data_IF_964902838718
#
_entry.id   IF_964902838718
#
_cell.length_a   1.000
_cell.length_b   1.000
_cell.length_c   1.000
_cell.angle_alpha   90.00
_cell.angle_beta   90.00
_cell.angle_gamma   90.00
#
_symmetry.space_group_name_H-M   'P 1'
#
loop_
_entity.id
_entity.type
_entity.pdbx_description
1 polymer ?
#
# COMPACT_ATOMS: atom_id res chain seq x y z
N UNK A 1 -48.52 14.89 -0.52
CA UNK A 1 -47.75 13.97 -1.26
C UNK A 1 -46.57 14.23 -0.61
N UNK A 2 -46.31 13.56 0.84
CA UNK A 2 -45.42 13.63 1.62
C UNK A 2 -43.95 13.97 1.33
N UNK A 3 -43.00 14.20 1.42
CA UNK A 3 -41.79 14.48 1.69
C UNK A 3 -41.02 13.50 2.49
N UNK A 4 -40.92 12.26 2.24
CA UNK A 4 -40.24 11.38 3.04
C UNK A 4 -39.35 10.45 2.09
N UNK A 5 -38.35 10.42 2.17
CA UNK A 5 -37.26 9.41 2.12
C UNK A 5 -36.28 9.48 0.93
N UNK A 6 -36.22 10.67 0.52
CA UNK A 6 -34.66 11.05 0.29
C UNK A 6 -33.75 10.70 0.32
N UNK A 7 -33.74 10.07 1.61
CA UNK A 7 -32.30 8.93 2.60
C UNK A 7 -32.05 7.91 1.37
N UNK A 8 -30.82 8.09 0.41
CA UNK A 8 -30.28 6.78 0.44
C UNK A 8 -29.90 6.16 1.40
N UNK A 9 -30.95 5.12 1.51
CA UNK A 9 -30.69 3.65 2.58
C UNK A 9 -29.27 3.21 2.69
N UNK A 10 -28.28 3.32 2.18
CA UNK A 10 -27.31 2.70 1.73
C UNK A 10 -25.74 3.58 1.31
N UNK A 11 -25.09 3.67 2.58
CA UNK A 11 -24.01 4.45 1.84
C UNK A 11 -22.71 2.98 1.66
N UNK A 12 -22.70 3.47 0.02
CA UNK A 12 -21.92 2.40 -0.09
C UNK A 12 -20.29 2.02 0.29
N UNK A 13 -19.88 1.71 1.31
CA UNK A 13 -19.22 1.76 2.46
C UNK A 13 -18.11 1.05 1.70
N UNK A 14 -18.08 0.39 0.89
CA UNK A 14 -16.82 -0.35 -0.22
C UNK A 14 -16.71 0.27 -1.51
N UNK A 15 -17.08 1.53 -1.75
CA UNK A 15 -16.87 2.15 -2.70
C UNK A 15 -15.62 2.95 -2.61
N UNK A 16 -14.76 3.60 -1.87
CA UNK A 16 -13.59 3.97 -1.78
C UNK A 16 -12.32 2.99 -0.93
N UNK A 17 -13.14 1.36 -1.40
CA UNK A 17 -12.08 0.03 -0.80
C UNK A 17 -11.79 0.02 -1.84
N UNK A 18 -9.79 -0.28 -1.51
CA UNK A 18 -9.38 -0.91 -3.01
C UNK A 18 -9.68 -2.36 -2.99
N UNK A 19 -9.82 -3.37 -4.15
CA UNK A 19 -10.13 -4.04 -4.30
C UNK A 19 -8.99 -5.34 -4.09
N UNK A 20 -9.42 -6.15 -3.37
CA UNK A 20 -8.53 -7.31 -3.10
C UNK A 20 -8.04 -8.10 -4.31
N UNK A 21 -6.82 -8.73 -4.74
CA UNK A 21 -6.14 -9.15 -5.38
C UNK A 21 -6.08 -10.23 -5.32
N UNK A 22 -5.03 -10.52 -4.63
CA UNK A 22 -4.12 -12.24 -4.46
C UNK A 22 -5.03 -11.99 -2.85
N UNK A 23 -5.00 -13.38 -2.35
CA UNK A 23 -4.84 -13.92 -1.00
C UNK A 23 -5.57 -12.99 0.28
N UNK A 24 -6.50 -11.90 -0.35
CA UNK A 24 -6.67 -10.71 0.65
C UNK A 24 -5.88 -9.83 0.63
N UNK A 25 -4.93 -9.73 -0.27
CA UNK A 25 -3.65 -8.36 -0.48
C UNK A 25 -4.80 -7.00 -0.66
N UNK A 26 -4.12 -5.98 -0.78
CA UNK A 26 -4.99 -5.16 -2.15
C UNK A 26 -4.01 -4.91 -3.08
N UNK A 27 -4.27 -4.15 -4.48
CA UNK A 27 -3.24 -3.87 -5.36
C UNK A 27 -1.81 -3.02 -5.17
N UNK A 28 -2.09 -2.42 -4.06
CA UNK A 28 -0.92 -1.40 -3.47
C UNK A 28 0.07 -2.62 -2.60
N UNK A 29 -0.23 -3.49 -1.77
CA UNK A 29 0.33 -3.93 -1.14
C UNK A 29 1.02 -5.20 -1.90
N UNK A 30 0.06 -6.02 -2.79
CA UNK A 30 0.91 -6.62 -4.41
C UNK A 30 1.86 -6.33 -4.80
N UNK A 31 1.59 -5.28 -5.28
CA UNK A 31 2.73 -4.22 -6.23
C UNK A 31 3.96 -4.04 -5.27
N UNK A 32 3.68 -3.68 -3.77
CA UNK A 32 4.61 -2.82 -3.07
C UNK A 32 5.70 -4.75 -2.79
N UNK A 33 4.88 -5.80 -2.45
CA UNK A 33 5.70 -7.10 -2.29
C UNK A 33 6.61 -7.79 -3.48
N UNK A 34 5.82 -7.92 -4.43
CA UNK A 34 6.42 -8.11 -5.64
C UNK A 34 7.43 -6.96 -5.98
N UNK A 35 7.37 -6.07 -6.14
CA UNK A 35 8.43 -4.68 -6.05
C UNK A 35 9.54 -5.11 -5.70
N UNK A 36 9.56 -5.37 -4.42
CA UNK A 36 10.70 -5.70 -3.06
C UNK A 36 11.17 -7.06 -3.65
N UNK A 37 10.41 -7.85 -4.35
CA UNK A 37 10.91 -9.16 -4.50
C UNK A 37 11.67 -9.26 -5.57
N UNK A 38 11.44 -8.34 -6.63
CA UNK A 38 12.21 -8.55 -8.19
C UNK A 38 13.01 -7.63 -8.17
N UNK A 39 13.38 -6.75 -6.69
CA UNK A 39 14.75 -5.87 -6.93
C UNK A 39 15.69 -6.50 -5.49
N UNK A 40 15.00 -7.28 -5.18
CA UNK A 40 16.19 -8.41 -4.25
C UNK A 40 16.48 -9.53 -5.46
N UNK A 41 15.35 -9.89 -6.16
CA UNK A 41 15.97 -11.11 -7.12
C UNK A 41 16.82 -10.44 -8.49
N UNK A 42 17.08 -9.09 -8.92
CA UNK A 42 18.05 -8.75 -9.09
C UNK A 42 19.31 -8.26 -8.92
N UNK A 43 19.53 -7.96 -7.66
CA UNK A 43 20.85 -8.00 -6.64
C UNK A 43 21.03 -8.89 -7.03
N UNK A 44 20.52 -10.13 -6.16
CA UNK A 44 20.75 -11.34 -6.24
C UNK A 44 21.32 -12.09 -7.26
N UNK A 45 20.24 -12.34 -9.19
CA UNK A 45 20.45 -11.90 -9.84
C UNK A 45 21.88 -11.28 -10.30
N UNK A 46 22.23 -10.48 -10.31
CA UNK A 46 24.01 -10.10 -10.58
C UNK A 46 24.53 -10.19 -9.57
N UNK A 47 24.84 -10.78 -8.72
CA UNK A 47 25.74 -11.29 -7.62
C UNK A 47 26.18 -12.75 -8.37
N UNK A 48 25.11 -13.57 -8.73
CA UNK A 48 25.07 -14.85 -9.00
C UNK A 48 26.13 -14.47 -10.89
N UNK A 49 25.46 -13.95 -11.48
CA UNK A 49 26.34 -13.16 -12.86
C UNK A 49 27.75 -12.80 -12.22
N UNK A 50 28.08 -12.15 -11.32
CA UNK A 50 29.27 -12.08 -11.00
C UNK A 50 30.38 -13.62 -10.69
N UNK A 51 29.64 -14.07 -10.26
CA UNK A 51 30.09 -15.67 -10.10
C UNK A 51 30.37 -16.52 -11.03
N UNK A 52 29.11 -16.44 -11.70
CA UNK A 52 29.42 -17.62 -12.85
C UNK A 52 29.03 -17.55 -14.43
N UNK A 53 29.46 -16.37 -14.44
CA UNK A 53 29.46 -15.39 -15.69
C UNK A 53 28.11 -15.68 -16.44
N UNK A 54 26.87 -16.39 -16.13
CA UNK A 54 25.50 -17.06 -16.57
C UNK A 54 24.89 -15.67 -16.77
N UNK A 55 24.27 -14.43 -17.44
CA UNK A 55 23.87 -13.42 -17.69
C UNK A 55 22.34 -13.97 -17.21
N UNK A 56 21.35 -15.26 -17.72
CA UNK A 56 20.34 -15.98 -17.69
C UNK A 56 19.56 -15.72 -16.22
N UNK A 57 21.22 -15.59 -15.08
CA UNK A 57 20.60 -15.69 -14.09
C UNK A 57 19.90 -14.59 -13.36
N UNK A 58 20.06 -13.58 -14.04
CA UNK A 58 19.54 -11.93 -13.71
C UNK A 58 17.91 -12.19 -13.62
N UNK A 59 17.18 -12.11 -14.83
CA UNK A 59 15.57 -12.54 -14.92
C UNK A 59 14.95 -13.18 -14.15
N UNK A 60 16.14 -14.36 -14.20
CA UNK A 60 15.37 -15.66 -13.60
C UNK A 60 14.84 -15.57 -12.04
N UNK A 61 16.20 -14.77 -11.38
CA UNK A 61 16.23 -14.68 -9.87
C UNK A 61 14.88 -13.53 -9.44
N UNK A 62 14.88 -12.38 -10.53
CA UNK A 62 14.26 -11.48 -10.59
C UNK A 62 12.80 -12.22 -10.30
N UNK A 63 12.07 -12.56 -10.90
CA UNK A 63 10.97 -13.47 -11.29
C UNK A 63 10.87 -14.00 -10.46
N UNK A 64 11.71 -15.20 -9.91
CA UNK A 64 11.74 -15.72 -8.95
C UNK A 64 11.70 -15.51 -7.46
N UNK A 65 11.99 -14.62 -7.44
CA UNK A 65 11.92 -13.74 -6.04
C UNK A 65 10.79 -12.90 -5.84
N UNK A 66 10.71 -12.18 -7.04
CA UNK A 66 9.32 -11.43 -6.92
C UNK A 66 7.74 -12.43 -6.77
N UNK A 67 7.61 -13.63 -7.15
CA UNK A 67 6.68 -14.83 -7.16
C UNK A 67 7.22 -15.30 -5.51
N UNK A 68 8.26 -15.55 -5.18
CA UNK A 68 8.30 -16.14 -3.33
C UNK A 68 8.12 -15.05 -2.47
N UNK A 69 8.26 -13.90 -2.92
CA UNK A 69 7.85 -12.66 -1.93
C UNK A 69 6.25 -12.02 -1.72
N UNK A 70 5.87 -12.55 -3.07
CA UNK A 70 4.06 -11.86 -3.12
C UNK A 70 3.61 -13.74 -1.79
N UNK A 71 3.84 -14.57 -2.17
CA UNK A 71 3.60 -15.85 -1.89
C UNK A 71 4.01 -15.89 -0.14
N UNK A 72 5.07 -15.09 0.09
CA UNK A 72 5.34 -15.33 1.36
C UNK A 72 4.45 -14.19 2.01
N UNK A 73 4.51 -12.84 1.18
CA UNK A 73 3.88 -11.29 1.39
C UNK A 73 2.16 -11.95 2.37
N UNK A 74 1.32 -12.86 1.52
CA UNK A 74 0.41 -12.87 1.59
C UNK A 74 0.26 -12.99 3.72
N UNK A 75 1.18 -13.93 3.91
CA UNK A 75 0.47 -14.44 5.25
C UNK A 75 1.12 -13.11 6.17
N UNK A 76 2.13 -12.30 5.70
CA UNK A 76 3.02 -11.16 6.62
C UNK A 76 1.69 -10.06 6.83
N UNK A 77 1.35 -9.89 5.69
CA UNK A 77 0.57 -8.96 5.27
C UNK A 77 -1.38 -9.47 6.04
N UNK A 78 -1.31 -10.34 6.04
CA UNK A 78 -2.76 -11.06 6.90
C UNK A 78 -2.42 -10.97 8.14
N UNK A 79 -1.31 -11.41 8.95
CA UNK A 79 -0.68 -11.10 10.26
C UNK A 79 -0.36 -9.68 10.48
N UNK A 80 -0.14 -8.75 9.99
CA UNK A 80 0.09 -7.15 10.16
C UNK A 80 -1.29 -6.33 10.25
N UNK A 81 -2.25 -7.00 8.95
CA UNK A 81 -3.83 -6.66 9.48
C UNK A 81 -4.42 -6.79 10.19
N UNK A 82 -3.98 -7.72 11.10
CA UNK A 82 -4.80 -8.47 12.34
C UNK A 82 -5.08 -7.34 13.50
N UNK A 83 -6.49 -7.30 13.45
CA UNK A 83 -7.06 -6.24 14.69
C UNK A 83 -6.10 -4.42 14.33
N UNK A 84 -6.47 -4.39 12.65
CA UNK A 84 -6.26 -2.98 12.26
C UNK A 84 -6.91 -2.45 11.49
N UNK A 85 -7.37 -1.32 11.47
CA UNK A 85 -8.59 -1.05 10.63
C UNK A 85 -8.00 -0.79 8.87
N UNK A 86 -8.81 -0.74 8.32
CA UNK A 86 -9.02 -1.13 6.87
C UNK A 86 -8.26 0.15 6.21
N UNK A 87 -7.81 -0.23 5.57
CA UNK A 87 -6.58 0.88 4.32
C UNK A 87 -5.32 1.36 5.71
N UNK A 88 -5.01 0.66 6.68
CA UNK A 88 -4.12 1.12 7.60
C UNK A 88 -2.90 0.96 6.57
N UNK A 89 -2.44 0.00 6.33
CA UNK A 89 -1.34 0.08 5.53
C UNK A 89 -0.96 0.67 4.55
N UNK A 90 -2.03 1.24 3.55
CA UNK A 90 -1.87 1.80 2.42
C UNK A 90 -1.50 3.33 3.11
N UNK A 91 -2.14 4.18 4.03
CA UNK A 91 -1.94 5.07 4.46
C UNK A 91 -1.11 5.18 5.28
N UNK A 92 0.02 3.91 6.00
CA UNK A 92 1.06 4.26 6.33
C UNK A 92 2.62 3.92 5.29
N UNK A 93 2.42 3.57 4.15
CA UNK A 93 3.01 3.32 2.94
C UNK A 93 3.17 5.21 2.84
N UNK A 94 1.74 5.57 2.26
CA UNK A 94 1.99 6.71 1.92
C UNK A 94 2.55 7.94 2.47
N UNK A 95 1.82 7.94 3.91
CA UNK A 95 2.59 8.76 4.86
C UNK A 95 4.18 8.81 4.95
N UNK A 96 4.80 7.34 4.86
CA UNK A 96 6.19 7.45 4.88
C UNK A 96 6.77 7.69 3.71
N UNK A 97 6.52 7.39 2.53
CA UNK A 97 6.39 7.80 1.38
C UNK A 97 6.08 9.52 0.90
N UNK A 98 5.56 10.37 2.16
CA UNK A 98 5.37 11.36 1.93
C UNK A 98 6.19 12.28 3.04
N UNK A 99 7.11 11.10 3.65
CA UNK A 99 8.10 11.51 4.72
C UNK A 99 9.49 11.62 3.90
N UNK A 100 9.66 10.47 3.27
CA UNK A 100 10.86 10.24 2.29
C UNK A 100 10.92 11.35 1.04
N UNK A 101 10.05 11.99 0.79
CA UNK A 101 9.76 12.93 -0.07
C UNK A 101 9.82 14.23 0.00
N UNK A 102 9.77 14.72 1.36
CA UNK A 102 9.47 16.10 2.46
C UNK A 102 8.38 16.51 1.23
N UNK A 103 7.25 15.64 1.40
CA UNK A 103 5.69 16.02 1.12
C UNK A 103 5.14 17.10 2.03
N UNK A 104 4.26 17.85 1.84
CA UNK A 104 3.24 18.29 2.85
C UNK A 104 1.73 17.52 2.63
N UNK A 105 1.70 16.87 2.64
CA UNK A 105 0.31 16.19 1.67
C UNK A 105 -0.44 15.52 2.95
N UNK A 106 0.17 15.89 4.59
CA UNK A 106 -0.07 15.13 5.84
C UNK A 106 -0.05 16.30 6.61
N UNK A 107 -1.85 16.70 7.26
CA UNK A 107 -1.11 17.62 8.08
C UNK A 107 -0.69 17.03 9.49
N UNK A 108 0.77 17.63 9.67
CA UNK A 108 1.21 17.03 11.12
C UNK A 108 1.20 18.28 11.95
N UNK A 109 0.95 19.23 11.59
CA UNK A 109 0.43 20.77 12.46
C UNK A 109 0.29 19.59 13.78
N UNK A 110 0.91 19.76 15.01
CA UNK A 110 0.33 19.99 16.52
C UNK A 110 -0.32 21.36 16.40
N UNK A 111 -1.45 21.33 17.68
CA UNK A 111 -2.00 22.87 18.07
C UNK A 111 -3.44 22.52 18.34
N UNK A 112 -3.86 23.60 19.19
CA UNK A 112 -5.13 23.35 19.34
C UNK A 112 -6.08 24.06 18.11
N UNK A 113 -7.47 23.14 18.06
CA UNK A 113 -8.53 23.19 17.21
C UNK A 113 -9.28 24.36 17.45
N UNK A 114 -9.66 25.53 17.15
CA UNK A 114 -10.49 26.25 17.08
C UNK A 114 -11.56 26.07 15.90
N UNK A 115 -12.66 26.10 16.62
CA UNK A 115 -14.01 26.29 15.86
C UNK A 115 -14.37 28.05 15.48
N UNK A 116 -13.95 28.37 15.84
CA UNK A 116 -14.41 30.58 15.50
C UNK A 116 -14.01 30.62 14.44
N UNK A 117 -15.14 31.22 13.58
CA UNK A 117 -15.28 31.51 11.67
C UNK A 117 -15.34 33.00 12.30
N UNK A 118 -14.17 33.30 11.91
CA UNK A 118 -13.90 35.28 11.68
C UNK A 118 -15.31 35.34 10.13
N UNK A 119 -15.73 36.56 10.57
CA UNK A 119 -16.39 37.15 9.48
C UNK A 119 -15.44 37.96 8.34
N UNK A 120 -14.73 37.89 7.30
CA UNK A 120 -13.97 38.64 6.90
C UNK A 120 -14.46 39.88 6.48
N UNK A 121 -14.30 40.95 7.16
CA UNK A 121 -15.25 42.58 6.62
C UNK A 121 -14.19 42.59 5.29
#
# INVERSE_FOLDING_TARGET
>A
MSEQDTTIPFLPTRLNREATVYGGMTVSEFGISAGLGFMLGLIVGLFLWILTDFWLLIPAMAMLLCIATVLIGKGIVAAVKRGKPEAYLNRLVEKKMDDLFNGHKFIKREGFWSIRRYRRK
#
